data_IF_117327334646
#
_entry.id   IF_117327334646
#
_cell.length_a   1.000
_cell.length_b   1.000
_cell.length_c   1.000
_cell.angle_alpha   90.00
_cell.angle_beta   90.00
_cell.angle_gamma   90.00
#
_symmetry.space_group_name_H-M   'P 1'
#
loop_
_entity.id
_entity.type
_entity.pdbx_description
1 polymer ?
#
# COMPACT_ATOMS: atom_id res chain seq x y z
N UNK A 1 -15.28 30.58 -14.44
CA UNK A 1 -15.18 31.01 -12.42
C UNK A 1 -14.62 28.69 -12.16
N UNK A 2 -13.42 28.38 -12.42
CA UNK A 2 -12.85 27.11 -12.00
C UNK A 2 -12.95 27.09 -10.46
N UNK A 3 -13.74 26.51 -9.77
CA UNK A 3 -13.50 25.75 -8.50
C UNK A 3 -12.47 25.08 -8.16
N UNK A 4 -11.60 25.71 -7.46
CA UNK A 4 -10.14 25.41 -7.00
C UNK A 4 -10.76 23.73 -6.00
N UNK A 5 -10.91 22.75 -6.35
CA UNK A 5 -10.97 21.59 -5.85
C UNK A 5 -9.89 21.06 -5.03
N UNK A 6 -10.27 21.26 -3.66
CA UNK A 6 -9.23 20.84 -2.69
C UNK A 6 -8.80 19.40 -2.45
N UNK A 7 -7.91 19.16 -2.22
CA UNK A 7 -7.19 17.79 -2.41
C UNK A 7 -7.50 17.07 -0.87
N UNK A 8 -7.91 18.17 0.21
CA UNK A 8 -8.69 17.69 1.37
C UNK A 8 -9.86 17.24 1.43
N UNK A 9 -10.68 17.37 -0.07
CA UNK A 9 -12.05 16.63 -0.49
C UNK A 9 -11.68 15.35 -0.90
N UNK A 10 -10.59 14.90 -1.39
CA UNK A 10 -10.45 13.45 -2.03
C UNK A 10 -10.12 12.41 -0.76
N UNK A 11 -9.35 12.98 0.01
CA UNK A 11 -9.10 12.16 1.68
C UNK A 11 -10.76 12.12 2.23
N UNK A 12 -11.53 12.93 2.30
CA UNK A 12 -12.52 12.77 3.02
C UNK A 12 -13.97 11.77 2.06
N UNK A 13 -13.24 11.91 0.57
CA UNK A 13 -14.46 11.80 -0.43
C UNK A 13 -14.03 9.57 -0.25
N UNK A 14 -12.36 9.53 -0.13
CA UNK A 14 -12.18 8.53 0.10
C UNK A 14 -12.44 7.85 1.59
N UNK A 15 -12.65 8.23 2.65
CA UNK A 15 -13.28 7.39 4.14
C UNK A 15 -14.47 7.69 3.96
N UNK A 16 -15.32 8.73 3.48
CA UNK A 16 -16.86 8.16 3.29
C UNK A 16 -17.05 7.16 2.19
N UNK A 17 -16.81 7.05 0.73
CA UNK A 17 -16.88 5.77 0.48
C UNK A 17 -16.49 4.61 1.02
N UNK A 18 -15.53 4.53 1.85
CA UNK A 18 -15.04 3.32 2.56
C UNK A 18 -16.25 3.09 3.67
N UNK A 19 -16.22 3.95 4.12
CA UNK A 19 -17.66 3.64 5.50
C UNK A 19 -18.60 2.88 4.22
N UNK A 20 -18.75 3.93 3.37
CA UNK A 20 -20.61 3.54 2.48
C UNK A 20 -20.40 1.86 2.25
N UNK A 21 -19.20 1.58 1.82
CA UNK A 21 -18.58 0.37 1.11
C UNK A 21 -18.86 -0.40 2.31
N UNK A 22 -18.64 -0.58 3.27
CA UNK A 22 -18.08 -1.29 4.43
C UNK A 22 -19.90 -1.54 4.73
N UNK A 23 -21.08 -0.63 4.80
CA UNK A 23 -22.04 -0.92 5.24
C UNK A 23 -22.82 -1.37 4.03
N UNK A 24 -22.88 -1.04 3.01
CA UNK A 24 -23.20 -1.74 1.84
C UNK A 24 -23.20 -3.33 1.52
N UNK A 25 -21.67 -3.30 1.67
CA UNK A 25 -21.38 -4.52 2.17
C UNK A 25 -21.81 -5.29 3.29
N UNK A 26 -22.92 -5.34 3.74
CA UNK A 26 -23.31 -6.06 4.79
C UNK A 26 -24.88 -6.76 4.19
N UNK A 27 -25.29 -5.60 3.30
CA UNK A 27 -26.39 -6.36 2.68
C UNK A 27 -26.38 -6.41 1.42
N UNK A 28 -24.98 -7.35 0.62
CA UNK A 28 -24.75 -7.17 -0.58
C UNK A 28 -25.11 -8.62 -0.52
N UNK A 29 -25.53 -9.08 -1.98
CA UNK A 29 -25.85 -10.47 -2.55
C UNK A 29 -24.57 -10.81 -3.11
N UNK A 30 -24.22 -12.39 -3.24
CA UNK A 30 -23.09 -12.97 -4.28
C UNK A 30 -22.88 -12.92 -5.41
N UNK A 31 -23.90 -12.37 -6.11
CA UNK A 31 -23.74 -11.21 -7.52
C UNK A 31 -23.28 -10.40 -7.74
N UNK A 32 -23.57 -9.69 -6.32
CA UNK A 32 -22.93 -8.49 -6.45
C UNK A 32 -21.57 -8.08 -6.19
N UNK A 33 -21.28 -9.44 -5.21
CA UNK A 33 -20.09 -9.39 -4.58
C UNK A 33 -18.95 -9.85 -5.47
N UNK A 34 -19.12 -10.49 -6.33
CA UNK A 34 -18.63 -11.25 -7.82
C UNK A 34 -18.12 -10.31 -8.67
N UNK A 35 -19.26 -9.57 -8.86
CA UNK A 35 -19.24 -8.12 -9.88
C UNK A 35 -17.75 -7.53 -9.43
N UNK A 36 -18.26 -6.12 -8.04
CA UNK A 36 -17.65 -6.05 -7.56
C UNK A 36 -16.16 -6.30 -7.20
N UNK A 37 -15.64 -7.77 -6.92
CA UNK A 37 -14.35 -8.73 -6.81
C UNK A 37 -13.46 -8.62 -7.73
N UNK A 38 -14.13 -8.94 -9.34
CA UNK A 38 -13.75 -8.40 -10.41
C UNK A 38 -13.34 -7.66 -10.67
N UNK A 39 -14.23 -6.82 -10.92
CA UNK A 39 -13.41 -4.88 -10.92
C UNK A 39 -12.40 -4.61 -10.05
N UNK A 40 -12.64 -5.35 -8.45
CA UNK A 40 -11.12 -4.99 -7.77
C UNK A 40 -10.15 -5.43 -7.84
N UNK A 41 -10.03 -6.78 -8.80
CA UNK A 41 -9.33 -7.46 -8.84
C UNK A 41 -8.57 -6.94 -10.64
N UNK A 42 -9.54 -6.40 -11.57
CA UNK A 42 -8.67 -5.66 -12.73
C UNK A 42 -7.59 -4.37 -12.32
N UNK A 43 -8.47 -3.79 -11.02
CA UNK A 43 -7.81 -2.11 -10.77
C UNK A 43 -6.88 -2.90 -9.78
N UNK A 44 -6.77 -3.88 -9.37
CA UNK A 44 -5.77 -3.91 -8.69
C UNK A 44 -4.21 -4.54 -9.34
N UNK A 45 -4.72 -5.26 -10.71
CA UNK A 45 -3.64 -5.72 -11.27
C UNK A 45 -2.87 -4.32 -12.39
N UNK A 46 -3.90 -3.75 -12.37
CA UNK A 46 -3.24 -2.07 -13.25
C UNK A 46 -2.61 -0.96 -11.73
N UNK A 47 -2.67 -1.32 -11.15
CA UNK A 47 -1.94 -0.71 -10.02
C UNK A 47 -0.90 -0.98 -9.33
N UNK A 48 -0.62 -2.46 -9.32
CA UNK A 48 0.35 -3.38 -9.05
C UNK A 48 1.46 -3.10 -9.79
N UNK A 49 1.03 -3.66 -11.50
CA UNK A 49 1.95 -3.01 -12.79
C UNK A 49 2.55 -1.65 -12.24
N UNK A 50 1.90 -0.91 -11.89
CA UNK A 50 2.00 0.70 -11.90
C UNK A 50 3.08 1.19 -10.83
N UNK A 51 2.83 0.72 -9.66
CA UNK A 51 3.52 1.03 -8.40
C UNK A 51 4.86 0.78 -8.20
N UNK A 52 5.89 -0.60 -9.29
CA UNK A 52 7.31 -0.55 -9.22
C UNK A 52 7.75 0.80 -10.17
N UNK A 53 6.96 1.39 -11.05
CA UNK A 53 7.21 2.17 -12.11
C UNK A 53 7.23 3.76 -11.81
N UNK A 54 6.33 3.81 -10.82
CA UNK A 54 5.92 4.81 -9.77
C UNK A 54 7.20 5.00 -8.73
N UNK A 55 7.46 3.88 -8.56
CA UNK A 55 8.72 3.97 -7.27
C UNK A 55 10.32 4.26 -7.84
N UNK A 56 10.44 3.46 -9.51
CA UNK A 56 11.92 4.45 -9.65
C UNK A 56 11.87 5.53 -10.58
N UNK A 57 10.09 5.92 -10.68
CA UNK A 57 10.18 7.27 -11.54
C UNK A 57 9.69 8.58 -10.61
N UNK A 58 9.73 8.21 -9.52
CA UNK A 58 9.67 9.18 -8.65
C UNK A 58 10.43 9.16 -7.32
N UNK A 59 11.09 7.87 -6.85
CA UNK A 59 12.51 7.80 -5.57
C UNK A 59 13.41 8.01 -6.13
N UNK A 60 13.75 7.00 -7.08
CA UNK A 60 14.86 7.40 -7.56
C UNK A 60 15.52 9.13 -8.22
N UNK A 61 14.95 9.98 -9.14
CA UNK A 61 15.19 11.25 -8.79
C UNK A 61 14.86 12.15 -7.43
N UNK A 62 14.09 11.70 -6.73
CA UNK A 62 14.09 12.50 -5.06
C UNK A 62 15.41 11.69 -4.73
N UNK A 63 15.98 10.44 -4.53
CA UNK A 63 17.29 10.53 -3.64
C UNK A 63 18.58 11.17 -4.45
N UNK A 64 18.10 11.44 -5.89
CA UNK A 64 19.07 12.63 -6.66
C UNK A 64 19.59 13.44 -6.08
N UNK A 65 18.10 14.39 -5.69
CA UNK A 65 17.93 15.72 -5.53
C UNK A 65 18.41 15.94 -3.89
N UNK A 66 18.94 14.90 -3.18
CA UNK A 66 19.13 14.92 -1.34
C UNK A 66 20.65 15.70 -1.43
N UNK A 67 21.20 15.55 -2.37
CA UNK A 67 22.53 16.32 -2.05
C UNK A 67 23.86 15.82 -1.75
N UNK A 68 24.58 16.22 -1.13
CA UNK A 68 26.35 16.11 -0.74
C UNK A 68 26.18 14.63 0.78
N UNK A 69 24.63 14.86 1.45
CA UNK A 69 24.78 13.98 2.27
C UNK A 69 23.36 13.10 1.96
N UNK A 70 22.91 12.58 1.08
CA UNK A 70 21.73 11.65 1.14
C UNK A 70 22.49 10.36 1.12
N UNK A 71 23.27 9.75 1.14
CA UNK A 71 23.30 8.70 1.64
C UNK A 71 23.34 8.54 3.39
N UNK A 72 24.00 9.56 4.19
CA UNK A 72 23.88 9.07 5.62
C UNK A 72 22.25 9.76 5.91
N UNK A 73 21.94 10.60 5.19
CA UNK A 73 20.57 10.70 5.43
C UNK A 73 19.37 9.28 5.39
N UNK A 74 19.60 8.58 4.11
CA UNK A 74 18.84 7.71 3.74
C UNK A 74 19.14 6.74 4.97
N UNK A 75 20.57 6.22 5.60
CA UNK A 75 21.03 5.36 6.26
C UNK A 75 20.13 5.64 7.33
N UNK A 76 20.44 6.43 8.13
CA UNK A 76 19.45 6.78 9.25
C UNK A 76 18.03 6.67 9.51
N UNK A 77 17.38 7.11 8.31
CA UNK A 77 15.99 6.93 8.01
C UNK A 77 15.49 5.70 7.63
N UNK A 78 16.16 4.84 6.92
CA UNK A 78 16.11 3.42 6.85
C UNK A 78 16.53 2.74 8.28
N UNK A 79 17.12 3.20 9.06
CA UNK A 79 17.25 2.39 10.45
C UNK A 79 16.53 2.66 11.37
N UNK A 80 15.73 4.12 11.22
CA UNK A 80 15.19 4.48 12.41
C UNK A 80 13.30 3.98 11.94
N UNK A 81 13.68 3.55 10.43
CA UNK A 81 12.19 3.19 9.87
C UNK A 81 11.95 1.55 10.54
N UNK A 82 12.97 1.24 10.36
CA UNK A 82 12.97 -0.59 10.86
C UNK A 82 12.78 -0.91 12.20
N UNK A 83 13.82 0.02 12.98
CA UNK A 83 13.62 0.32 14.35
C UNK A 83 12.20 0.38 15.14
N UNK A 84 11.79 1.40 14.12
CA UNK A 84 9.99 1.69 14.70
C UNK A 84 9.26 0.82 14.12
N UNK A 85 9.59 0.26 13.07
CA UNK A 85 8.57 -1.02 12.66
C UNK A 85 8.76 -2.14 13.36
N UNK A 86 9.70 -2.75 14.02
CA UNK A 86 9.76 -3.33 15.00
C UNK A 86 9.50 -3.26 16.51
N UNK A 87 9.66 -2.21 16.85
CA UNK A 87 8.43 -1.61 17.70
C UNK A 87 7.61 -1.89 17.70
N UNK A 88 6.70 -1.34 16.89
CA UNK A 88 5.51 -1.63 16.23
C UNK A 88 4.67 -2.79 16.20
N UNK A 89 5.58 -3.73 15.77
CA UNK A 89 5.05 -5.53 16.09
C UNK A 89 5.06 -5.57 17.18
N UNK A 90 6.58 -5.04 18.19
CA UNK A 90 6.54 -5.81 19.31
C UNK A 90 5.36 -5.24 20.63
N UNK A 91 5.05 -3.90 20.49
CA UNK A 91 3.95 -3.10 20.71
C UNK A 91 2.62 -4.00 20.19
N UNK A 92 2.24 -4.42 19.06
CA UNK A 92 1.33 -4.64 18.82
C UNK A 92 0.88 -6.27 18.99
N UNK A 93 1.96 -7.04 19.50
CA UNK A 93 2.31 -8.34 19.63
C UNK A 93 1.87 -8.53 21.33
N UNK A 94 2.41 -7.25 21.98
CA UNK A 94 2.13 -7.07 23.68
C UNK A 94 0.69 -7.10 23.84
N UNK A 95 -0.31 -6.22 22.72
CA UNK A 95 -1.16 -5.39 22.88
C UNK A 95 -2.27 -6.51 22.69
N UNK A 96 -1.87 -7.35 21.76
CA UNK A 96 -2.76 -8.58 20.86
C UNK A 96 -2.56 -9.56 22.30
N UNK A 97 -1.63 -9.61 22.88
CA UNK A 97 -1.87 -11.21 24.31
C UNK A 97 -2.56 -10.37 25.55
N UNK A 98 -2.12 -9.14 25.67
CA UNK A 98 -3.35 -8.54 27.06
C UNK A 98 -4.32 -8.36 26.56
N UNK A 99 -5.11 -8.00 25.30
CA UNK A 99 -6.52 -7.63 25.15
C UNK A 99 -7.31 -9.15 24.52
N UNK A 100 -6.56 -9.72 23.35
CA UNK A 100 -7.13 -11.05 23.19
C UNK A 100 -7.77 -11.92 23.93
N UNK A 101 -7.28 -12.37 25.26
CA UNK A 101 -8.00 -13.56 26.40
C UNK A 101 -8.97 -12.58 26.60
N UNK A 102 -9.73 -11.41 27.24
CA UNK A 102 -10.11 -10.41 27.71
C UNK A 102 -11.13 -10.14 26.50
N UNK A 103 -11.30 -10.63 25.16
CA UNK A 103 -11.98 -10.71 24.39
C UNK A 103 -13.12 -11.76 24.60
N UNK A 104 -14.35 -12.34 24.31
CA UNK A 104 -14.95 -13.37 24.51
C UNK A 104 -15.58 -13.11 22.74
N UNK A 105 -14.68 -13.80 21.98
CA UNK A 105 -14.96 -14.28 20.68
C UNK A 105 -14.88 -15.54 20.26
N UNK A 106 -15.91 -16.05 19.86
CA UNK A 106 -16.41 -17.20 19.95
C UNK A 106 -15.21 -18.03 18.63
N UNK A 107 -14.37 -18.83 18.91
CA UNK A 107 -13.66 -19.57 18.24
C UNK A 107 -13.47 -20.34 17.01
N UNK A 108 -14.97 -20.26 16.81
CA UNK A 108 -15.43 -21.08 15.62
C UNK A 108 -15.54 -20.46 14.78
N UNK A 109 -14.86 -19.97 13.44
CA UNK A 109 -15.18 -19.54 12.26
C UNK A 109 -15.89 -21.06 11.64
N UNK A 110 -16.93 -21.51 11.98
CA UNK A 110 -17.42 -22.48 11.44
C UNK A 110 -18.84 -22.27 10.03
N UNK A 111 -18.46 -21.00 9.65
CA UNK A 111 -19.91 -20.35 8.58
C UNK A 111 -19.27 -19.24 7.70
N UNK A 112 -18.19 -18.93 7.54
CA UNK A 112 -17.47 -18.37 6.27
C UNK A 112 -17.88 -19.32 5.23
N UNK A 113 -19.09 -18.11 4.22
CA UNK A 113 -19.08 -18.23 3.20
C UNK A 113 -18.25 -18.28 1.91
N UNK A 114 -17.07 -19.24 1.67
CA UNK A 114 -15.78 -19.07 0.75
C UNK A 114 -16.68 -17.93 -0.34
N UNK A 115 -15.57 -16.65 -0.37
CA UNK A 115 -16.13 -16.04 -1.37
C UNK A 115 -16.31 -16.35 -3.05
N UNK A 116 -17.08 -16.09 -3.62
CA UNK A 116 -17.22 -16.23 -5.08
C UNK A 116 -15.45 -15.69 -5.50
N UNK A 117 -15.36 -16.77 -5.97
CA UNK A 117 -14.02 -16.83 -7.16
C UNK A 117 -14.40 -15.15 -7.89
N UNK A 118 -14.12 -14.99 -8.77
CA UNK A 118 -14.21 -13.71 -9.80
C UNK A 118 -14.22 -13.92 -11.07
N UNK A 119 -15.29 -13.71 -11.36
CA UNK A 119 -15.26 -14.78 -12.50
C UNK A 119 -14.39 -14.07 -13.58
N UNK A 120 -14.09 -12.91 -13.78
CA UNK A 120 -13.28 -12.21 -14.86
C UNK A 120 -12.05 -11.86 -13.91
N UNK A 121 -11.18 -12.40 -14.68
CA UNK A 121 -9.24 -12.75 -14.35
C UNK A 121 -8.58 -12.02 -15.66
N UNK A 122 -8.82 -10.73 -15.12
CA UNK A 122 -7.55 -9.91 -15.72
C UNK A 122 -6.29 -9.86 -15.55
N UNK A 123 -5.35 -11.18 -15.89
CA UNK A 123 -4.16 -11.32 -15.73
C UNK A 123 -2.93 -10.59 -16.04
N UNK A 124 -2.51 -9.01 -15.67
CA UNK A 124 -1.42 -7.94 -15.76
C UNK A 124 -0.48 -8.24 -14.77
N UNK A 125 0.29 -9.35 -15.12
CA UNK A 125 1.52 -9.77 -14.22
C UNK A 125 1.80 -7.95 -13.73
N UNK A 126 2.85 -8.25 -12.64
CA UNK A 126 3.70 -6.94 -12.42
C UNK A 126 5.34 -7.34 -13.24
N UNK A 127 4.90 -6.12 -13.34
CA UNK A 127 6.89 -5.90 -14.08
C UNK A 127 7.94 -6.22 -13.20
N UNK A 128 8.14 -6.04 -11.72
CA UNK A 128 8.62 -6.65 -10.86
C UNK A 128 8.17 -6.57 -9.51
N UNK A 129 8.72 -7.05 -8.38
CA UNK A 129 8.49 -7.14 -7.32
C UNK A 129 8.77 -5.70 -6.51
N UNK A 130 7.94 -4.98 -5.87
CA UNK A 130 7.67 -3.52 -5.34
C UNK A 130 9.34 -3.15 -4.62
N UNK A 131 9.78 -4.25 -3.46
CA UNK A 131 11.11 -4.84 -2.68
C UNK A 131 12.36 -4.40 -4.13
N UNK A 132 12.11 -5.08 -5.14
CA UNK A 132 13.44 -5.50 -6.13
C UNK A 132 12.92 -3.85 -6.86
N UNK A 133 11.95 -3.33 -7.22
CA UNK A 133 11.79 -1.63 -7.72
C UNK A 133 12.42 -0.64 -6.42
N UNK A 134 11.96 -0.87 -5.12
CA UNK A 134 13.15 -0.01 -4.21
C UNK A 134 13.93 -0.36 -4.14
N UNK A 135 14.83 -1.08 -4.29
CA UNK A 135 16.63 -1.37 -4.24
C UNK A 135 16.88 -0.77 -5.43
N UNK A 136 16.35 -1.12 -6.37
CA UNK A 136 16.68 -0.84 -7.95
C UNK A 136 16.79 0.89 -7.85
N UNK A 137 15.56 1.70 -7.31
CA UNK A 137 15.27 2.81 -7.10
C UNK A 137 16.45 3.77 -6.45
N UNK A 138 16.72 2.80 -5.09
CA UNK A 138 18.04 3.59 -4.24
C UNK A 138 19.44 3.58 -4.83
N UNK A 139 19.63 1.91 -5.69
CA UNK A 139 20.81 2.38 -6.20
C UNK A 139 21.10 2.87 -7.30
N UNK A 140 19.99 3.42 -8.26
CA UNK A 140 20.09 4.32 -9.46
C UNK A 140 19.96 5.57 -9.09
N UNK A 141 19.06 6.02 -7.56
CA UNK A 141 19.38 7.23 -7.12
C UNK A 141 20.78 7.74 -6.46
N UNK A 142 21.34 6.88 -5.85
CA UNK A 142 22.49 6.94 -4.50
C UNK A 142 23.70 6.91 -5.99
N UNK A 143 23.46 6.35 -6.91
CA UNK A 143 24.95 5.88 -8.42
C UNK A 143 24.79 7.81 -8.27
N UNK A 144 23.48 8.05 -9.03
CA UNK A 144 23.56 9.82 -9.66
C UNK A 144 24.02 10.59 -8.66
N UNK A 145 23.67 11.04 -7.06
CA UNK A 145 24.37 11.70 -6.30
C UNK A 145 25.50 11.77 -6.32
N UNK A 146 26.34 10.31 -6.37
CA UNK A 146 27.72 10.32 -6.48
C UNK A 146 28.44 10.61 -7.48
N UNK A 147 27.77 10.10 -8.54
CA UNK A 147 29.06 11.05 -9.69
C UNK A 147 28.73 12.23 -10.03
N UNK A 148 27.86 13.15 -9.55
CA UNK A 148 27.37 14.21 -9.57
C UNK A 148 26.64 14.99 -10.93
N UNK A 149 26.02 13.25 -11.67
CA UNK A 149 25.47 13.86 -12.85
C UNK A 149 24.27 14.50 -12.99
N UNK A 150 24.75 15.86 -13.45
CA UNK A 150 23.55 17.13 -13.55
C UNK A 150 22.72 16.56 -14.32
N UNK A 151 21.52 16.96 -13.88
CA UNK A 151 20.07 16.57 -14.64
C UNK A 151 19.10 17.69 -14.67
#
# INVERSE_FOLDING_TARGET
MSAKKSDFGLIIKLLAALAIGAVVGRVANVQVMDAVGSVKYALGQIIFYAVPLVIVGFIAPAIARLGQNASRMLLTAVALAYLSSVGAAAFSALSGYLIIPHLSVPTQVENLLDLPKPSFVLDIPPLMSVMSALVTALLIGLATSWTKAET
#
